data_IF_200465246297
#
_entry.id   IF_200465246297
#
_cell.length_a   1.000
_cell.length_b   1.000
_cell.length_c   1.000
_cell.angle_alpha   90.00
_cell.angle_beta   90.00
_cell.angle_gamma   90.00
#
_symmetry.space_group_name_H-M   'P 1'
#
loop_
_entity.id
_entity.type
_entity.pdbx_description
1 polymer ?
#
# COMPACT_ATOMS: atom_id res chain seq x y z
N UNK A 1 -4.43 -36.21 -16.45
CA UNK A 1 -6.23 -35.86 -17.03
C UNK A 1 -6.49 -34.83 -15.84
N UNK A 2 -7.18 -33.58 -16.68
CA UNK A 2 -8.07 -32.45 -16.20
C UNK A 2 -8.82 -33.52 -15.61
N UNK A 3 -9.19 -33.20 -14.46
CA UNK A 3 -10.27 -33.92 -13.84
C UNK A 3 -12.06 -33.43 -14.64
N UNK A 4 -12.46 -33.81 -15.09
CA UNK A 4 -13.57 -33.69 -15.72
C UNK A 4 -14.94 -32.81 -14.70
N UNK A 5 -14.92 -33.36 -13.48
CA UNK A 5 -15.64 -32.74 -12.37
C UNK A 5 -14.80 -31.59 -12.25
N UNK A 6 -13.84 -30.97 -12.03
CA UNK A 6 -13.32 -29.73 -11.81
C UNK A 6 -13.60 -28.62 -12.86
N UNK A 7 -13.45 -29.01 -14.25
CA UNK A 7 -13.96 -28.74 -15.35
C UNK A 7 -15.27 -28.16 -15.63
N UNK A 8 -16.13 -29.07 -14.72
CA UNK A 8 -17.68 -28.68 -14.52
C UNK A 8 -17.90 -27.61 -13.45
N UNK A 9 -17.36 -27.85 -12.00
CA UNK A 9 -17.16 -26.46 -11.09
C UNK A 9 -16.89 -25.36 -11.62
N UNK A 10 -15.73 -25.23 -12.27
CA UNK A 10 -15.20 -24.08 -12.85
C UNK A 10 -16.29 -23.39 -13.81
N UNK A 11 -17.15 -24.17 -14.39
CA UNK A 11 -18.29 -23.21 -15.49
C UNK A 11 -19.64 -23.05 -14.82
N UNK A 12 -19.61 -23.90 -13.74
CA UNK A 12 -20.46 -23.01 -12.62
C UNK A 12 -20.19 -21.92 -11.83
N UNK A 13 -19.06 -21.76 -11.14
CA UNK A 13 -18.22 -20.08 -10.41
C UNK A 13 -18.24 -19.32 -11.84
N UNK A 14 -18.18 -19.45 -13.10
CA UNK A 14 -18.37 -18.74 -14.08
C UNK A 14 -19.75 -18.04 -14.27
N UNK A 15 -20.38 -18.70 -14.47
CA UNK A 15 -22.17 -18.68 -14.58
C UNK A 15 -22.14 -17.83 -13.37
N UNK A 16 -22.13 -18.35 -11.85
CA UNK A 16 -22.49 -17.62 -10.62
C UNK A 16 -21.85 -16.39 -10.70
N UNK A 17 -20.56 -15.60 -11.11
CA UNK A 17 -19.89 -14.32 -11.14
C UNK A 17 -20.81 -14.03 -12.11
N UNK A 18 -21.14 -14.14 -13.45
CA UNK A 18 -22.03 -13.69 -14.52
C UNK A 18 -23.62 -13.25 -14.07
N UNK A 19 -23.94 -14.36 -12.75
CA UNK A 19 -25.06 -13.51 -12.67
C UNK A 19 -25.25 -12.81 -11.65
N UNK A 20 -24.24 -12.71 -11.00
CA UNK A 20 -24.23 -11.59 -9.69
C UNK A 20 -23.89 -10.26 -10.21
N UNK A 21 -23.17 -10.03 -11.84
CA UNK A 21 -23.15 -8.64 -12.60
C UNK A 21 -24.25 -8.59 -12.96
N UNK A 22 -25.83 -9.70 -13.53
CA UNK A 22 -27.13 -9.09 -13.89
C UNK A 22 -28.15 -8.65 -12.78
N UNK A 23 -27.78 -9.28 -11.91
CA UNK A 23 -28.58 -9.08 -10.52
C UNK A 23 -28.24 -7.89 -9.43
N UNK A 24 -27.16 -6.88 -9.90
CA UNK A 24 -27.04 -5.57 -9.78
C UNK A 24 -27.76 -4.52 -9.82
N UNK A 25 -27.97 -4.18 -8.71
CA UNK A 25 -29.53 -3.15 -8.45
C UNK A 25 -28.83 -1.85 -9.54
N UNK A 26 -29.93 -1.05 -10.03
CA UNK A 26 -30.17 -0.14 -10.47
C UNK A 26 -29.45 0.61 -9.37
N UNK A 27 -28.42 1.55 -9.72
CA UNK A 27 -28.29 2.92 -9.14
C UNK A 27 -29.28 3.92 -8.73
N UNK A 28 -29.82 4.06 -7.39
CA UNK A 28 -30.87 5.46 -6.93
C UNK A 28 -30.24 6.46 -6.51
N UNK A 29 -29.92 7.49 -6.57
CA UNK A 29 -29.28 8.34 -6.54
C UNK A 29 -30.06 9.10 -4.87
N UNK A 30 -29.09 8.80 -3.58
CA UNK A 30 -29.46 9.75 -2.11
C UNK A 30 -30.41 7.96 -1.24
N UNK A 31 -30.12 6.77 -2.29
CA UNK A 31 -31.06 5.81 -1.47
C UNK A 31 -29.98 4.51 -1.93
N UNK A 32 -29.01 4.48 -2.61
CA UNK A 32 -27.78 3.15 -3.13
C UNK A 32 -27.03 4.14 -2.22
N UNK A 33 -26.00 2.89 -2.02
CA UNK A 33 -24.96 2.92 -1.23
C UNK A 33 -23.66 2.73 -2.21
N UNK A 34 -22.91 4.04 -2.13
CA UNK A 34 -21.38 4.11 -2.75
C UNK A 34 -20.27 4.34 -1.82
N UNK A 35 -19.63 2.46 -1.75
CA UNK A 35 -18.87 1.97 -1.07
C UNK A 35 -17.44 2.35 -1.23
N UNK A 36 -16.75 2.61 -0.11
CA UNK A 36 -14.98 3.31 -0.18
C UNK A 36 -14.33 2.37 -1.29
N UNK A 37 -14.41 1.27 -1.23
CA UNK A 37 -13.72 -0.51 -1.86
C UNK A 37 -14.71 -1.04 -2.22
N UNK A 38 -14.33 -2.13 -3.02
CA UNK A 38 -14.84 -3.16 -3.81
C UNK A 38 -13.79 -3.96 -3.93
N UNK A 39 -13.74 -5.42 -3.88
CA UNK A 39 -12.54 -6.47 -4.00
C UNK A 39 -12.45 -6.44 -5.48
N UNK A 40 -12.00 -6.57 -5.86
CA UNK A 40 -11.63 -6.37 -7.37
C UNK A 40 -10.88 -7.98 -8.18
N UNK A 41 -11.86 -8.54 -7.59
CA UNK A 41 -11.52 -10.06 -8.08
C UNK A 41 -13.27 -11.26 -8.57
N UNK A 42 -13.24 -12.00 -9.54
CA UNK A 42 -13.76 -12.73 -9.79
C UNK A 42 -13.79 -14.59 -10.52
N UNK A 43 -14.45 -14.99 -10.82
CA UNK A 43 -14.43 -16.43 -11.30
C UNK A 43 -12.98 -16.83 -11.21
N UNK A 44 -12.16 -15.96 -12.33
CA UNK A 44 -10.32 -16.20 -12.42
C UNK A 44 -9.79 -16.73 -10.88
N UNK A 45 -9.58 -15.81 -9.73
CA UNK A 45 -9.02 -15.94 -8.38
C UNK A 45 -9.91 -16.86 -7.69
N UNK A 46 -11.06 -17.52 -7.90
CA UNK A 46 -11.63 -18.35 -7.27
C UNK A 46 -11.71 -19.60 -7.72
N UNK A 47 -11.22 -19.85 -9.01
CA UNK A 47 -11.27 -21.02 -9.14
C UNK A 47 -9.55 -21.83 -9.47
N UNK A 48 -8.81 -20.92 -9.17
CA UNK A 48 -7.41 -20.98 -9.42
C UNK A 48 -7.08 -21.50 -7.61
N UNK A 49 -8.10 -20.63 -6.82
CA UNK A 49 -7.81 -21.15 -5.14
C UNK A 49 -8.29 -22.11 -4.93
N UNK A 50 -9.67 -22.72 -5.69
CA UNK A 50 -9.81 -23.90 -5.52
C UNK A 50 -9.27 -24.97 -6.01
N UNK A 51 -8.68 -24.86 -6.65
CA UNK A 51 -7.61 -25.83 -7.72
C UNK A 51 -6.65 -26.43 -6.66
N UNK A 52 -5.75 -24.98 -5.63
CA UNK A 52 -5.45 -25.55 -4.71
C UNK A 52 -5.59 -26.22 -3.55
N UNK A 53 -6.87 -25.56 -3.06
CA UNK A 53 -7.95 -26.03 -1.82
C UNK A 53 -7.99 -27.75 -2.15
N UNK A 54 -8.54 -28.17 -3.89
CA UNK A 54 -8.83 -29.81 -4.04
C UNK A 54 -7.36 -30.21 -4.34
N UNK A 55 -6.20 -29.99 -4.71
CA UNK A 55 -5.08 -30.41 -4.19
C UNK A 55 -4.33 -30.87 -2.98
N UNK A 56 -4.92 -30.17 -1.50
CA UNK A 56 -4.15 -30.23 -0.80
C UNK A 56 -2.67 -29.73 -0.23
N UNK A 57 -2.88 -28.99 -1.40
CA UNK A 57 -1.36 -27.77 -1.79
C UNK A 57 -1.66 -26.48 -1.07
N UNK A 58 -1.56 -26.32 0.03
CA UNK A 58 -2.16 -25.04 0.38
C UNK A 58 -1.27 -24.11 0.88
N UNK A 59 -0.35 -24.70 1.67
CA UNK A 59 1.58 -23.85 2.13
C UNK A 59 1.90 -23.30 0.95
N UNK A 60 2.82 -22.00 1.13
CA UNK A 60 3.90 -22.15 0.39
C UNK A 60 4.44 -22.72 -0.73
N UNK A 61 4.10 -22.59 -2.10
CA UNK A 61 4.74 -23.56 -3.24
C UNK A 61 4.59 -22.55 -5.09
N UNK A 62 3.99 -23.44 -5.58
CA UNK A 62 4.70 -23.14 -6.76
C UNK A 62 3.32 -21.89 -7.43
N UNK A 63 2.69 -21.61 -6.96
CA UNK A 63 1.59 -20.69 -6.93
C UNK A 63 2.20 -18.90 -6.82
N UNK A 64 2.41 -19.38 -5.54
CA UNK A 64 3.38 -18.29 -4.87
C UNK A 64 4.09 -17.47 -5.41
N UNK A 65 5.24 -18.86 -5.54
CA UNK A 65 6.46 -18.23 -6.36
C UNK A 65 6.29 -17.77 -7.78
N UNK A 66 5.38 -17.95 -8.83
CA UNK A 66 4.61 -17.70 -9.86
C UNK A 66 4.59 -16.36 -9.42
N UNK A 67 3.86 -15.74 -8.43
CA UNK A 67 3.13 -14.74 -8.40
C UNK A 67 4.38 -13.43 -7.72
N UNK A 68 5.09 -14.19 -7.18
CA UNK A 68 6.60 -13.46 -6.57
C UNK A 68 7.09 -13.01 -7.79
N UNK A 69 7.60 -14.03 -8.82
CA UNK A 69 8.24 -13.71 -10.33
C UNK A 69 7.14 -12.69 -11.18
N UNK A 70 6.23 -12.58 -10.97
CA UNK A 70 5.18 -12.25 -12.24
C UNK A 70 5.39 -10.32 -11.53
N UNK A 71 5.03 -10.43 -9.71
CA UNK A 71 4.76 -9.30 -9.14
C UNK A 71 6.26 -8.34 -9.14
N UNK A 72 7.11 -8.75 -9.39
CA UNK A 72 8.94 -8.34 -8.95
C UNK A 72 9.23 -7.85 -10.76
N UNK A 73 8.94 -8.25 -11.39
CA UNK A 73 8.98 -8.70 -13.01
C UNK A 73 7.96 -7.32 -13.45
N UNK A 74 6.78 -7.18 -12.99
CA UNK A 74 5.77 -5.64 -13.18
C UNK A 74 6.57 -4.66 -12.48
N UNK A 75 6.90 -4.94 -11.11
CA UNK A 75 7.85 -3.39 -10.48
C UNK A 75 9.00 -3.02 -11.55
N UNK A 76 9.46 -4.34 -12.41
CA UNK A 76 11.24 -4.44 -12.80
C UNK A 76 11.86 -4.36 -11.63
N UNK A 77 12.12 -5.02 -10.60
CA UNK A 77 12.78 -5.42 -9.56
C UNK A 77 13.22 -7.21 -10.02
N UNK A 78 14.24 -7.66 -9.45
CA UNK A 78 14.78 -8.64 -9.25
C UNK A 78 14.31 -10.17 -8.70
N UNK A 79 14.11 -9.76 -7.43
CA UNK A 79 13.09 -10.46 -6.43
C UNK A 79 12.18 -10.09 -5.49
N UNK A 80 11.33 -10.61 -5.47
CA UNK A 80 9.53 -10.47 -4.30
C UNK A 80 9.75 -11.92 -3.66
N UNK A 81 9.60 -11.23 -2.53
CA UNK A 81 9.16 -12.38 -1.51
C UNK A 81 7.79 -12.24 -0.94
N UNK A 82 6.78 -12.71 -1.33
CA UNK A 82 5.51 -12.72 -0.64
C UNK A 82 5.26 -12.87 0.94
N UNK A 83 4.96 -12.58 1.46
CA UNK A 83 4.56 -12.65 3.05
C UNK A 83 2.71 -12.27 3.45
N UNK A 84 2.19 -12.42 4.35
CA UNK A 84 0.77 -12.51 4.83
C UNK A 84 0.09 -11.51 4.82
N UNK A 85 0.78 -10.04 4.57
CA UNK A 85 0.11 -8.89 4.90
C UNK A 85 1.43 -8.02 4.37
N UNK A 86 1.00 -6.71 4.07
CA UNK A 86 1.47 -5.21 3.80
C UNK A 86 2.34 -5.14 5.21
N UNK A 87 1.39 -5.52 6.04
CA UNK A 87 2.24 -5.10 8.02
C UNK A 87 3.49 -5.85 8.06
N UNK A 88 3.15 -7.06 7.86
CA UNK A 88 4.66 -8.22 8.18
C UNK A 88 5.53 -8.03 6.56
N UNK A 89 5.08 -6.95 5.46
CA UNK A 89 6.12 -6.93 4.34
C UNK A 89 7.27 -5.84 5.40
N UNK A 90 6.41 -4.71 6.06
CA UNK A 90 7.28 -3.62 6.65
C UNK A 90 7.87 -4.33 7.90
N UNK A 91 7.83 -4.83 8.58
CA UNK A 91 8.18 -5.33 9.49
C UNK A 91 9.91 -6.31 9.25
N UNK A 92 9.25 -6.97 8.20
CA UNK A 92 10.28 -7.71 7.66
C UNK A 92 11.33 -6.97 6.43
N UNK A 93 11.30 -5.67 5.92
CA UNK A 93 11.80 -4.77 5.20
C UNK A 93 12.50 -4.41 6.72
N UNK A 94 12.46 -3.92 7.47
CA UNK A 94 13.11 -3.63 8.50
C UNK A 94 14.04 -4.50 9.44
N UNK A 95 13.41 -5.54 9.64
CA UNK A 95 14.06 -6.44 10.01
C UNK A 95 15.30 -6.88 9.58
N UNK A 96 15.13 -7.00 8.21
CA UNK A 96 16.49 -7.53 7.11
C UNK A 96 17.11 -6.53 7.31
N UNK A 97 16.85 -4.98 7.77
CA UNK A 97 17.75 -3.85 7.39
C UNK A 97 18.84 -3.67 9.14
N UNK A 98 18.32 -4.43 9.97
CA UNK A 98 18.92 -4.36 11.14
C UNK A 98 19.40 -5.38 11.45
N UNK A 99 19.73 -6.58 10.86
CA UNK A 99 20.52 -7.84 10.71
C UNK A 99 21.82 -7.75 10.84
N UNK A 100 22.65 -8.87 11.94
CA UNK A 100 23.96 -8.43 12.28
C UNK A 100 24.73 -8.48 11.27
N UNK A 101 24.19 -9.14 10.37
CA UNK A 101 25.26 -9.36 9.05
C UNK A 101 25.79 -8.32 7.99
N UNK A 102 24.99 -7.55 8.16
CA UNK A 102 25.04 -6.28 7.39
C UNK A 102 25.79 -5.37 7.98
N UNK A 103 26.62 -4.76 7.64
CA UNK A 103 27.99 -3.66 7.98
C UNK A 103 27.07 -2.45 8.32
N UNK A 104 26.28 -2.15 7.53
CA UNK A 104 25.45 -0.60 7.72
C UNK A 104 24.12 -1.02 8.16
N UNK A 105 23.78 -1.93 9.26
CA UNK A 105 22.86 -2.03 9.59
C UNK A 105 21.93 -1.11 10.89
N UNK A 106 20.74 -0.46 10.71
CA UNK A 106 19.83 -0.33 11.76
C UNK A 106 19.90 -1.13 13.18
N UNK A 107 20.45 -0.22 14.28
CA UNK A 107 20.56 -0.54 15.64
C UNK A 107 20.17 0.16 16.77
N UNK A 108 19.46 -0.53 17.46
CA UNK A 108 18.47 0.13 18.65
C UNK A 108 19.13 1.56 18.47
N UNK A 109 17.91 2.32 19.00
CA UNK A 109 18.39 3.76 19.23
C UNK A 109 18.59 4.38 17.71
N UNK A 110 18.64 3.94 16.75
CA UNK A 110 19.04 4.54 15.57
C UNK A 110 17.64 5.54 15.08
N UNK A 111 17.87 6.27 14.28
CA UNK A 111 16.70 7.19 13.84
C UNK A 111 16.30 6.58 12.36
N UNK A 112 15.11 6.73 12.24
CA UNK A 112 14.63 6.40 11.09
C UNK A 112 13.31 7.63 10.29
N UNK A 113 13.94 8.28 9.21
CA UNK A 113 12.76 9.03 9.40
C UNK A 113 11.98 8.85 8.14
N UNK A 114 10.50 9.48 8.66
CA UNK A 114 9.39 8.89 7.64
C UNK A 114 8.17 9.55 7.97
N UNK A 115 6.90 10.00 6.79
CA UNK A 115 6.05 11.22 7.35
C UNK A 115 5.24 11.10 8.67
N UNK A 116 4.48 12.31 8.68
CA UNK A 116 3.61 12.67 9.86
C UNK A 116 2.35 11.86 9.12
N UNK A 117 1.51 11.65 8.36
CA UNK A 117 0.89 11.45 7.79
C UNK A 117 1.06 10.10 6.83
N UNK A 118 0.68 8.89 7.40
CA UNK A 118 0.77 7.31 7.30
C UNK A 118 -0.32 6.58 7.59
N UNK A 119 0.26 5.70 7.59
CA UNK A 119 -0.86 4.23 7.89
C UNK A 119 0.12 3.68 9.07
N UNK A 120 -0.78 3.00 9.89
CA UNK A 120 0.70 3.27 11.26
C UNK A 120 1.30 1.59 11.05
N UNK A 121 1.01 1.13 10.18
CA UNK A 121 2.31 -0.17 10.06
C UNK A 121 3.74 0.36 9.18
N UNK A 122 3.37 1.40 8.83
CA UNK A 122 4.39 2.19 8.27
C UNK A 122 5.59 2.63 9.31
N UNK A 123 5.26 2.98 10.52
CA UNK A 123 6.18 3.44 11.58
C UNK A 123 5.98 2.65 12.82
N UNK A 124 5.05 1.47 13.23
CA UNK A 124 5.12 0.58 14.42
C UNK A 124 6.27 -0.53 14.00
N UNK A 125 6.41 -0.77 12.74
CA UNK A 125 7.77 -1.56 12.56
C UNK A 125 8.69 -1.23 12.97
N UNK A 126 9.41 0.32 13.05
CA UNK A 126 10.37 0.76 13.30
C UNK A 126 10.34 0.68 14.58
N UNK A 127 9.64 0.80 15.47
CA UNK A 127 9.55 0.81 17.23
C UNK A 127 9.94 -1.14 17.53
N UNK A 128 9.21 -2.38 16.32
CA UNK A 128 9.68 -3.31 17.14
C UNK A 128 10.85 -3.55 16.12
N UNK A 129 11.86 -3.05 15.89
CA UNK A 129 13.01 -3.01 15.93
C UNK A 129 14.04 -2.23 16.81
N UNK A 130 13.48 -1.35 17.75
CA UNK A 130 14.21 -0.77 18.31
C UNK A 130 14.38 0.43 17.90
N UNK A 131 14.21 0.94 16.91
CA UNK A 131 14.63 2.02 16.76
C UNK A 131 13.68 3.18 16.82
N UNK A 132 14.17 4.60 16.14
CA UNK A 132 13.52 5.76 16.53
C UNK A 132 12.84 6.02 15.34
N UNK A 133 11.26 6.16 15.38
CA UNK A 133 10.83 7.26 13.83
C UNK A 133 10.64 8.40 14.56
N UNK A 134 11.45 9.31 13.45
CA UNK A 134 11.87 10.43 13.21
C UNK A 134 10.73 11.03 12.11
N UNK A 135 9.45 11.83 12.78
CA UNK A 135 8.78 12.42 12.12
C UNK A 135 9.07 13.84 11.31
N UNK A 136 8.92 13.56 9.77
CA UNK A 136 8.89 15.07 9.07
C UNK A 136 6.72 15.61 8.62
N UNK A 137 7.62 16.99 8.10
CA UNK A 137 6.26 17.11 7.65
C UNK A 137 5.61 16.48 6.69
N UNK A 138 4.50 16.69 5.59
CA UNK A 138 4.15 16.15 4.23
C UNK A 138 3.51 17.51 3.77
N UNK A 139 3.76 17.36 2.03
CA UNK A 139 3.21 18.48 1.27
C UNK A 139 1.65 18.36 1.21
N UNK A 140 1.04 19.62 1.75
CA UNK A 140 -0.33 19.41 1.52
C UNK A 140 -1.13 19.34 0.49
N UNK A 141 -0.53 19.56 -0.83
CA UNK A 141 -0.99 19.19 -1.99
C UNK A 141 -1.15 17.66 -2.42
N UNK A 142 -0.10 16.79 -2.54
CA UNK A 142 -0.08 15.76 -2.26
C UNK A 142 0.20 14.85 -1.53
N UNK A 143 0.31 14.96 0.10
CA UNK A 143 0.46 14.38 1.15
C UNK A 143 1.83 13.46 0.99
N UNK A 144 2.81 13.48 0.18
CA UNK A 144 3.70 13.11 0.58
C UNK A 144 4.85 13.81 1.64
N UNK A 145 6.03 12.71 1.42
CA UNK A 145 6.74 13.63 2.48
C UNK A 145 7.90 14.66 1.48
N UNK A 146 7.97 15.57 2.83
CA UNK A 146 8.81 16.72 1.61
C UNK A 146 10.12 16.81 2.11
N UNK A 147 10.90 16.46 0.64
CA UNK A 147 12.53 16.15 0.79
C UNK A 147 13.02 17.18 1.45
N UNK A 148 12.82 18.98 1.36
CA UNK A 148 13.48 19.88 2.16
C UNK A 148 13.26 18.95 3.57
N UNK A 149 12.70 18.66 4.27
CA UNK A 149 12.13 18.36 5.36
C UNK A 149 13.16 17.69 5.80
N UNK A 150 12.89 16.14 4.86
CA UNK A 150 14.02 15.52 4.96
C UNK A 150 15.40 15.75 5.09
N UNK A 151 16.17 16.46 4.52
CA UNK A 151 17.10 17.29 4.69
C UNK A 151 17.95 17.94 5.74
N UNK A 152 16.32 18.35 6.02
CA UNK A 152 16.23 19.55 7.38
C UNK A 152 16.37 18.53 8.57
N UNK A 153 16.16 17.18 9.00
CA UNK A 153 16.41 16.17 9.75
C UNK A 153 17.11 15.16 9.76
N UNK A 154 18.21 15.20 9.08
CA UNK A 154 19.07 14.66 9.05
C UNK A 154 20.40 14.82 10.16
N UNK A 155 20.76 13.79 10.84
CA UNK A 155 21.67 13.11 11.93
C UNK A 155 22.66 12.36 12.10
N UNK A 156 23.32 12.25 12.48
CA UNK A 156 24.50 11.20 12.91
C UNK A 156 23.82 10.04 13.23
N UNK A 157 22.75 10.32 13.96
CA UNK A 157 21.84 8.81 14.42
C UNK A 157 20.82 8.43 12.93
N UNK A 158 20.76 9.21 11.84
CA UNK A 158 19.84 8.67 10.57
C UNK A 158 20.51 7.10 10.04
N UNK A 159 19.62 6.45 9.97
CA UNK A 159 20.08 5.24 8.80
C UNK A 159 19.12 5.18 8.18
N UNK A 160 18.32 5.47 8.04
CA UNK A 160 16.96 4.74 6.86
C UNK A 160 15.90 6.30 6.74
N UNK A 161 15.77 6.21 5.52
CA UNK A 161 14.54 7.00 5.13
C UNK A 161 13.40 5.78 5.05
N UNK A 162 12.23 5.86 5.08
CA UNK A 162 10.87 5.02 5.04
C UNK A 162 10.21 5.71 4.66
N UNK A 163 9.73 6.13 3.10
CA UNK A 163 8.71 6.84 2.30
C UNK A 163 7.84 6.15 2.13
N UNK A 164 6.45 6.95 2.48
CA UNK A 164 4.87 6.06 1.84
C UNK A 164 4.81 6.98 0.26
N UNK A 165 4.28 6.22 -0.33
CA UNK A 165 3.84 6.85 -1.42
C UNK A 165 1.89 6.69 -1.86
N UNK A 166 1.41 7.39 -0.35
CA UNK A 166 0.49 7.91 0.26
C UNK A 166 -0.78 7.82 -0.69
N UNK A 167 -1.62 7.11 -0.63
CA UNK A 167 -2.93 7.32 -1.26
C UNK A 167 -2.81 6.67 -2.97
N UNK A 168 -1.50 6.46 -3.54
CA UNK A 168 -0.68 5.99 -4.44
C UNK A 168 -0.38 7.44 -5.64
N UNK A 169 -0.09 8.58 -4.45
CA UNK A 169 0.73 9.55 -5.42
C UNK A 169 2.48 9.25 -5.23
N UNK A 170 3.07 9.59 -6.16
CA UNK A 170 4.53 9.11 -5.76
C UNK A 170 5.31 10.58 -5.10
N UNK A 171 6.44 9.81 -4.36
CA UNK A 171 7.09 10.55 -3.92
C UNK A 171 8.10 11.66 -4.55
N UNK A 172 8.57 12.32 -4.27
CA UNK A 172 9.88 12.80 -5.08
C UNK A 172 10.83 12.26 -5.08
N UNK A 173 10.89 10.79 -5.36
CA UNK A 173 12.20 10.10 -5.93
C UNK A 173 13.78 10.33 -6.55
N UNK A 174 13.39 11.78 -7.31
CA UNK A 174 14.78 11.94 -7.85
C UNK A 174 15.47 12.90 -6.64
N UNK A 175 14.74 13.36 -5.81
CA UNK A 175 15.33 14.45 -4.55
C UNK A 175 15.76 13.20 -3.54
N UNK A 176 14.86 12.23 -2.97
CA UNK A 176 14.65 11.28 -2.31
C UNK A 176 16.07 10.41 -2.14
N UNK A 177 15.96 10.28 -3.57
CA UNK A 177 17.10 8.79 -3.86
C UNK A 177 18.59 9.81 -3.68
N UNK A 178 18.59 10.79 -3.94
CA UNK A 178 19.82 11.83 -4.08
C UNK A 178 20.40 11.77 -2.68
N UNK A 179 19.23 12.40 -1.60
CA UNK A 179 19.50 12.50 -0.29
C UNK A 179 19.97 11.34 0.22
N UNK A 180 19.26 10.54 0.17
CA UNK A 180 19.31 8.80 0.30
C UNK A 180 21.08 8.35 0.34
N UNK A 181 21.80 8.59 -0.82
CA UNK A 181 22.64 8.43 -1.27
C UNK A 181 23.90 8.87 -0.86
N UNK A 182 23.53 10.72 -0.66
CA UNK A 182 24.33 11.50 -0.12
C UNK A 182 24.52 11.11 1.23
N UNK A 183 23.73 11.09 2.11
CA UNK A 183 24.01 10.68 3.61
C UNK A 183 24.19 9.15 3.66
N UNK A 184 24.25 8.37 2.99
CA UNK A 184 24.68 6.75 2.85
C UNK A 184 23.26 6.15 3.95
N UNK A 185 22.26 6.62 3.57
CA UNK A 185 20.94 6.08 4.27
C UNK A 185 20.25 4.97 3.27
N UNK A 186 19.67 4.17 4.01
CA UNK A 186 19.05 3.27 3.68
C UNK A 186 17.30 4.04 3.09
N UNK A 187 17.24 3.09 1.24
CA UNK A 187 16.13 3.28 1.42
C UNK A 187 14.92 2.66 1.03
N UNK A 188 13.42 2.91 2.24
CA UNK A 188 12.58 1.75 2.15
C UNK A 188 11.27 2.59 1.25
N UNK A 189 10.87 2.32 0.32
CA UNK A 189 9.71 2.63 -0.20
C UNK A 189 8.19 1.46 0.23
N UNK A 190 7.50 2.30 0.76
CA UNK A 190 6.23 1.95 1.51
C UNK A 190 5.36 1.92 0.57
N UNK A 191 4.96 1.26 -0.54
CA UNK A 191 4.17 1.35 -2.10
C UNK A 191 3.15 0.61 -1.61
N UNK A 192 2.53 0.12 -0.26
CA UNK A 192 1.40 -0.77 0.06
C UNK A 192 -0.22 -0.28 -0.60
N UNK A 193 -0.03 1.19 -0.76
CA UNK A 193 -1.25 2.15 -1.28
C UNK A 193 -0.98 2.37 -2.57
N UNK A 194 -0.33 2.28 -3.73
CA UNK A 194 0.71 2.85 -4.84
C UNK A 194 0.93 1.44 -5.79
N UNK A 195 0.30 0.56 -6.22
CA UNK A 195 -0.01 -0.59 -7.05
C UNK A 195 -0.01 0.40 -8.57
N UNK A 196 0.72 0.04 -9.49
CA UNK A 196 0.66 0.81 -10.58
C UNK A 196 1.20 2.32 -10.87
N UNK A 197 1.38 2.84 -9.60
CA UNK A 197 1.84 4.41 -9.78
C UNK A 197 3.10 4.46 -10.73
N UNK A 198 3.81 5.81 -10.82
CA UNK A 198 4.69 6.10 -11.61
C UNK A 198 5.52 7.04 -11.25
N UNK A 199 6.82 6.96 -11.22
CA UNK A 199 7.38 8.38 -11.32
C UNK A 199 8.66 8.36 -12.07
N UNK A 200 8.61 9.44 -12.93
CA UNK A 200 9.23 9.50 -14.58
C UNK A 200 8.99 8.27 -14.91
N UNK A 201 8.08 7.63 -14.98
CA UNK A 201 8.07 6.43 -16.09
C UNK A 201 8.01 5.11 -15.23
N UNK A 202 8.89 4.91 -14.09
CA UNK A 202 8.91 4.06 -13.76
C UNK A 202 8.60 3.46 -12.56
N UNK A 203 7.95 2.57 -12.26
CA UNK A 203 7.16 2.24 -10.91
C UNK A 203 7.40 2.84 -10.09
N UNK A 204 6.61 2.78 -8.79
CA UNK A 204 7.04 3.56 -7.34
C UNK A 204 7.24 1.71 -6.80
N UNK A 205 8.24 1.61 -5.82
CA UNK A 205 9.17 0.56 -5.12
C UNK A 205 9.88 -0.05 -5.82
N UNK A 206 10.35 0.75 -7.48
CA UNK A 206 11.62 0.43 -8.02
C UNK A 206 12.50 1.06 -7.73
N UNK A 207 13.01 2.34 -6.74
CA UNK A 207 13.73 3.22 -6.42
C UNK A 207 14.69 3.00 -5.51
N UNK A 208 14.17 2.35 -4.26
CA UNK A 208 15.00 1.94 -3.05
C UNK A 208 15.69 0.51 -2.90
N UNK A 209 15.98 0.12 -1.67
CA UNK A 209 16.96 -0.61 -1.54
C UNK A 209 16.32 -1.69 -0.81
N UNK A 210 15.32 -1.23 -0.67
CA UNK A 210 13.54 -2.55 -0.12
C UNK A 210 12.31 -2.02 -0.34
N UNK A 211 11.32 -2.46 -1.23
CA UNK A 211 9.71 -1.70 -1.14
C UNK A 211 8.35 -2.92 -0.81
N UNK A 212 7.88 -2.06 -0.26
CA UNK A 212 7.10 -3.00 0.60
C UNK A 212 4.89 -2.70 -0.19
N UNK A 213 4.79 -3.56 -0.25
CA UNK A 213 3.14 -3.61 -1.08
C UNK A 213 2.40 -4.28 -0.06
N UNK A 214 0.89 -3.95 -0.18
CA UNK A 214 -0.11 -4.95 0.38
C UNK A 214 -1.11 -5.26 -0.91
N UNK A 215 -1.83 -6.56 -0.65
CA UNK A 215 -2.77 -6.89 -1.13
C UNK A 215 -4.01 -7.25 -0.50
N UNK A 216 -4.29 -6.29 0.36
CA UNK A 216 -5.70 -6.67 1.46
C UNK A 216 -6.46 -5.93 0.43
N UNK A 217 -7.62 -6.63 1.14
CA UNK A 217 -9.15 -6.64 0.06
C UNK A 217 -9.36 -5.45 -0.33
N UNK A 218 -8.97 -4.25 0.04
CA UNK A 218 -9.68 -2.97 -0.08
C UNK A 218 -8.51 -2.33 -1.52
N UNK A 219 -7.25 -2.68 -1.48
CA UNK A 219 -6.23 -2.18 -2.82
C UNK A 219 -6.60 -2.41 -3.79
N UNK A 220 -5.37 -2.21 -4.34
CA UNK A 220 -5.77 -2.15 -5.95
C UNK A 220 -5.78 -3.26 -6.92
N UNK A 221 -5.25 -4.29 -6.18
CA UNK A 221 -5.44 -5.80 -6.32
C UNK A 221 -5.22 -6.46 -4.77
N UNK A 222 -5.99 -7.70 -5.09
CA UNK A 222 -6.06 -8.21 -4.09
C UNK A 222 -5.45 -9.47 -3.57
N UNK A 223 -4.96 -10.20 -2.73
CA UNK A 223 -4.99 -11.77 -2.39
C UNK A 223 -5.68 -12.11 -0.97
N UNK A 224 -6.63 -11.36 -0.90
CA UNK A 224 -7.60 -11.02 0.15
C UNK A 224 -6.99 -10.91 1.57
N UNK A 225 -6.17 -10.92 1.97
CA UNK A 225 -4.97 -10.45 2.84
C UNK A 225 -3.53 -10.87 1.81
N UNK A 226 -2.52 -10.34 2.04
CA UNK A 226 -1.08 -10.50 1.51
C UNK A 226 0.00 -9.57 1.81
N UNK A 227 0.89 -9.62 1.46
CA UNK A 227 2.06 -8.21 1.15
C UNK A 227 2.92 -8.90 0.16
N UNK A 228 3.92 -7.91 -0.26
CA UNK A 228 5.28 -8.29 -1.02
C UNK A 228 5.93 -7.18 -0.92
N UNK A 229 7.21 -8.02 -0.21
CA UNK A 229 8.56 -7.08 -0.54
C UNK A 229 9.38 -7.34 -1.67
N UNK A 230 9.93 -6.29 -2.52
CA UNK A 230 10.31 -6.45 -3.47
C UNK A 230 12.42 -5.74 -3.43
N UNK A 231 13.06 -6.27 -3.95
CA UNK A 231 14.89 -5.78 -3.33
C UNK A 231 15.80 -6.34 -5.12
N UNK A 232 16.26 -5.62 -5.30
CA UNK A 232 17.68 -5.85 -6.62
C UNK A 232 18.91 -6.65 -5.49
N UNK A 233 19.11 -6.89 -4.46
CA UNK A 233 20.09 -6.94 -3.80
C UNK A 233 19.47 -8.57 -3.55
N UNK A 234 20.46 -9.42 -3.76
CA UNK A 234 20.66 -10.99 -3.43
C UNK A 234 20.94 -11.07 -2.36
N UNK A 235 21.49 -10.72 -1.52
CA UNK A 235 21.93 -10.70 0.06
C UNK A 235 20.37 -10.15 0.50
N UNK A 236 19.91 -9.35 0.59
CA UNK A 236 18.53 -8.55 1.43
C UNK A 236 17.29 -9.65 0.99
N UNK A 237 17.45 -10.17 -0.85
CA UNK A 237 16.66 -11.37 -0.87
C UNK A 237 16.72 -12.93 0.08
N UNK A 238 17.98 -13.58 -0.18
CA UNK A 238 18.79 -14.87 0.86
C UNK A 238 17.60 -14.22 2.61
N UNK A 239 18.43 -13.41 3.01
CA UNK A 239 17.68 -12.86 4.40
C UNK A 239 16.35 -12.87 4.71
N UNK A 240 15.57 -12.35 3.63
CA UNK A 240 14.04 -12.01 3.54
C UNK A 240 13.33 -13.21 3.59
N UNK A 241 14.03 -14.20 2.67
CA UNK A 241 13.71 -15.59 2.41
C UNK A 241 13.71 -16.31 3.63
N UNK A 242 14.79 -16.32 4.83
CA UNK A 242 14.97 -17.15 5.31
C UNK A 242 14.09 -16.29 6.94
N UNK A 243 14.07 -15.41 7.02
CA UNK A 243 13.59 -14.47 7.99
C UNK A 243 11.97 -14.98 7.73
N UNK A 244 11.32 -14.92 6.69
CA UNK A 244 9.96 -14.97 6.36
C UNK A 244 9.91 -16.04 6.89
N UNK A 245 10.37 -17.26 7.03
CA UNK A 245 10.48 -18.48 7.49
C UNK A 245 10.81 -18.99 8.39
N UNK A 246 11.03 -18.40 9.84
CA UNK A 246 11.66 -18.94 11.38
C UNK A 246 13.04 -19.01 10.93
N UNK A 247 13.92 -18.12 10.00
CA UNK A 247 15.13 -18.03 10.05
C UNK A 247 15.70 -19.67 9.54
N UNK A 248 14.41 -20.03 8.52
CA UNK A 248 14.76 -21.63 7.98
C UNK A 248 16.20 -21.41 6.89
N UNK A 249 17.06 -22.55 6.45
CA UNK A 249 17.78 -22.63 5.32
C UNK A 249 16.87 -22.81 4.17
N UNK A 250 15.66 -23.62 4.36
CA UNK A 250 14.73 -24.63 3.03
C UNK A 250 14.81 -23.37 1.89
N UNK A 251 14.91 -21.93 1.74
CA UNK A 251 14.82 -21.62 0.53
C UNK A 251 15.22 -21.29 0.02
N UNK A 252 16.86 -20.81 0.61
CA UNK A 252 18.17 -20.29 -0.01
C UNK A 252 18.71 -20.88 -0.73
N UNK A 253 19.15 -20.39 -1.68
CA UNK A 253 20.26 -20.52 -2.92
C UNK A 253 21.62 -21.20 -1.94
N UNK A 254 21.90 -20.45 -1.05
CA UNK A 254 23.10 -21.02 -0.21
C UNK A 254 22.94 -22.48 0.43
N UNK A 255 21.51 -23.26 0.37
CA UNK A 255 21.32 -24.08 0.96
C UNK A 255 22.49 -25.48 1.22
N UNK A 256 22.51 -25.79 0.07
CA UNK A 256 24.12 -26.95 0.01
C UNK A 256 25.25 -26.44 0.36
N UNK A 257 25.56 -25.10 0.61
CA UNK A 257 26.93 -24.90 1.25
C UNK A 257 26.87 -24.54 3.24
N UNK A 258 25.39 -23.92 3.50
CA UNK A 258 25.18 -24.47 4.34
C UNK A 258 25.25 -25.43 5.26
N UNK A 259 24.37 -26.52 4.51
CA UNK A 259 24.56 -28.05 5.02
C UNK A 259 25.88 -29.03 5.18
N UNK A 260 26.76 -28.50 3.97
CA UNK A 260 28.24 -28.26 4.05
C UNK A 260 28.67 -28.04 5.46
N UNK A 261 28.60 -27.05 5.89
CA UNK A 261 29.02 -26.09 6.98
C UNK A 261 28.63 -26.74 8.04
N UNK A 262 27.55 -27.01 8.62
CA UNK A 262 26.70 -27.40 9.48
C UNK A 262 26.27 -29.19 9.47
N UNK A 263 27.41 -30.32 8.90
CA UNK A 263 27.18 -31.50 8.66
C UNK A 263 26.21 -32.28 9.81
N UNK A 264 26.38 -31.85 11.11
CA UNK A 264 25.97 -32.44 12.62
C UNK A 264 24.24 -32.28 12.76
N UNK A 265 23.90 -31.27 11.91
CA UNK A 265 22.29 -30.79 12.30
C UNK A 265 21.92 -31.32 10.88
N UNK A 266 20.46 -32.13 11.19
CA UNK A 266 19.85 -32.27 9.83
C UNK A 266 19.13 -31.28 9.24
N UNK A 267 19.67 -31.37 7.86
CA UNK A 267 19.10 -29.95 6.99
C UNK A 267 18.08 -30.24 6.81
N UNK A 268 16.57 -30.66 7.67
CA UNK A 268 15.67 -30.31 7.32
C UNK A 268 14.96 -29.02 8.56
N UNK A 269 16.08 -28.96 9.51
CA UNK A 269 15.68 -28.19 10.54
C UNK A 269 16.95 -27.74 11.19
N UNK A 270 17.88 -26.96 10.27
CA UNK A 270 18.91 -26.00 10.00
C UNK A 270 18.50 -24.76 10.00
N UNK A 271 18.54 -23.64 11.37
CA UNK A 271 17.64 -22.41 11.11
C UNK A 271 19.02 -21.55 10.78
N UNK A 272 19.33 -20.45 10.32
CA UNK A 272 20.40 -19.74 10.33
C UNK A 272 20.56 -18.28 10.66
N UNK A 273 19.06 -17.86 11.04
CA UNK A 273 18.54 -16.31 10.98
C UNK A 273 17.67 -16.85 12.01
N UNK A 274 17.61 -15.79 13.21
CA UNK A 274 16.64 -15.27 13.65
C UNK A 274 14.98 -15.25 12.91
N UNK A 275 13.65 -15.45 13.21
CA UNK A 275 12.71 -14.97 11.88
C UNK A 275 11.20 -15.12 12.54
N UNK A 276 10.43 -14.88 11.57
CA UNK A 276 8.86 -15.12 11.74
C UNK A 276 8.13 -15.88 11.24
N UNK A 277 6.94 -16.27 11.42
CA UNK A 277 6.06 -17.13 10.72
C UNK A 277 5.27 -15.98 9.96
N UNK A 278 5.76 -15.35 8.98
CA UNK A 278 4.90 -14.80 7.67
C UNK A 278 4.63 -15.30 6.63
N UNK A 279 4.72 -16.51 6.19
CA UNK A 279 4.29 -17.14 5.45
C UNK A 279 2.95 -17.13 4.72
N UNK A 280 3.25 -16.76 3.13
CA UNK A 280 1.36 -16.91 2.15
C UNK A 280 1.00 -18.04 2.36
N UNK A 281 -0.02 -18.15 1.83
CA UNK A 281 -0.74 -19.23 1.43
C UNK A 281 -0.64 -19.64 -0.01
N UNK A 282 -0.91 -21.30 -0.66
CA UNK A 282 -0.98 -21.16 -2.71
C UNK A 282 -2.53 -20.86 -2.60
N UNK A 283 -3.62 -20.32 -1.74
CA UNK A 283 -4.84 -19.59 -2.00
C UNK A 283 -3.56 -18.02 -2.41
N UNK A 284 -3.43 -17.96 -1.44
CA UNK A 284 -3.17 -16.23 -1.56
C UNK A 284 -1.95 -16.33 -3.02
N UNK A 285 -1.51 -16.96 -3.52
CA UNK A 285 -0.62 -16.82 -4.90
C UNK A 285 -2.00 -16.93 -5.91
N UNK A 286 -2.80 -17.60 -5.74
CA UNK A 286 -3.53 -18.37 -7.03
C UNK A 286 -3.91 -17.04 -7.14
N UNK A 287 -4.83 -15.98 -6.12
CA UNK A 287 -5.19 -14.76 -6.75
C UNK A 287 -4.11 -14.03 -6.97
N UNK A 288 -3.11 -13.50 -6.13
CA UNK A 288 -1.97 -13.01 -6.88
C UNK A 288 -1.45 -13.31 -8.48
N UNK A 289 -2.07 -14.24 -8.83
CA UNK A 289 -1.51 -14.44 -10.53
C UNK A 289 -2.31 -13.80 -11.73
N UNK A 290 -3.55 -14.14 -11.02
CA UNK A 290 -4.49 -12.98 -11.95
C UNK A 290 -4.69 -11.89 -11.74
N UNK A 291 -4.63 -11.10 -10.19
CA UNK A 291 -5.50 -10.42 -9.88
C UNK A 291 -3.74 -9.19 -10.65
N UNK A 292 -2.38 -9.58 -11.14
CA UNK A 292 -1.70 -8.58 -11.80
C UNK A 292 -1.83 -8.30 -12.70
N UNK A 293 -2.76 -9.18 -13.68
CA UNK A 293 -3.04 -9.49 -14.87
C UNK A 293 -4.37 -8.01 -15.37
N UNK A 294 -5.24 -7.59 -14.32
CA UNK A 294 -6.01 -6.72 -14.17
C UNK A 294 -5.60 -5.33 -13.86
N UNK A 295 -4.18 -5.37 -13.26
CA UNK A 295 -3.83 -4.03 -12.65
C UNK A 295 -4.09 -2.71 -13.34
N UNK A 296 -3.23 -3.24 -14.66
CA UNK A 296 -3.09 -1.83 -15.50
C UNK A 296 -5.19 -1.59 -15.92
N UNK A 297 -5.48 -2.31 -16.07
CA UNK A 297 -7.47 -2.23 -16.10
C UNK A 297 -7.98 -1.43 -14.78
N UNK A 298 -7.48 -1.61 -13.73
CA UNK A 298 -7.92 -1.25 -12.50
C UNK A 298 -7.66 0.30 -11.92
N UNK A 299 -6.44 0.14 -12.38
CA UNK A 299 -5.76 1.31 -12.27
C UNK A 299 -6.43 2.71 -13.03
N UNK A 300 -6.19 2.60 -14.27
CA UNK A 300 -7.01 3.23 -15.67
C UNK A 300 -8.15 3.57 -15.24
N UNK A 301 -8.88 2.51 -14.71
CA UNK A 301 -10.24 3.63 -13.98
C UNK A 301 -10.66 4.11 -12.78
N UNK A 302 -9.69 4.15 -11.44
CA UNK A 302 -9.65 4.69 -10.83
C UNK A 302 -8.98 6.38 -11.26
N UNK A 303 -7.95 6.18 -12.21
CA UNK A 303 -7.42 7.56 -12.47
C UNK A 303 -8.22 8.73 -13.54
N UNK A 304 -9.05 7.36 -14.08
CA UNK A 304 -10.15 8.15 -15.12
C UNK A 304 -11.56 8.43 -14.08
N UNK A 305 -12.17 7.98 -13.11
CA UNK A 305 -12.69 8.53 -11.88
C UNK A 305 -11.99 9.85 -11.06
N UNK A 306 -10.84 9.82 -10.75
CA UNK A 306 -10.38 11.28 -10.45
C UNK A 306 -9.80 12.40 -10.84
N UNK A 307 -10.20 12.26 -12.62
CA UNK A 307 -9.89 12.82 -13.36
C UNK A 307 -11.22 13.50 -13.67
N UNK A 308 -11.81 13.13 -14.07
CA UNK A 308 -13.68 13.17 -13.99
C UNK A 308 -13.79 14.19 -12.72
N UNK A 309 -13.50 13.90 -11.50
CA UNK A 309 -13.86 14.93 -9.94
C UNK A 309 -12.89 16.05 -9.96
N UNK A 310 -11.94 16.00 -10.45
CA UNK A 310 -10.89 17.01 -10.25
C UNK A 310 -11.15 18.21 -11.70
N UNK A 311 -11.64 17.91 -12.47
CA UNK A 311 -12.45 18.56 -14.05
C UNK A 311 -13.80 19.32 -13.19
N UNK A 312 -14.27 18.38 -12.57
CA UNK A 312 -15.82 19.01 -12.07
C UNK A 312 -16.05 20.07 -11.53
N UNK A 313 -14.88 19.28 -10.18
CA UNK A 313 -14.75 20.11 -8.92
C UNK A 313 -13.68 21.02 -9.25
N UNK A 314 -12.79 21.95 -10.14
CA UNK A 314 -11.81 22.62 -10.00
C UNK A 314 -12.77 24.03 -9.98
N UNK A 315 -13.70 24.26 -10.30
CA UNK A 315 -14.56 25.57 -10.18
C UNK A 315 -14.45 26.19 -8.06
N UNK A 316 -14.25 24.78 -7.49
CA UNK A 316 -14.41 24.91 -6.32
C UNK A 316 -13.03 25.46 -5.74
N UNK A 317 -12.05 25.50 -6.40
CA UNK A 317 -10.70 25.48 -5.96
C UNK A 317 -10.29 26.26 -4.76
N UNK A 318 -11.18 27.75 -4.32
CA UNK A 318 -10.95 28.25 -3.28
C UNK A 318 -11.59 27.84 -1.99
N UNK A 319 -11.96 26.49 -2.42
CA UNK A 319 -13.20 25.75 -1.12
C UNK A 319 -12.32 24.59 -0.76
N UNK A 320 -11.65 23.90 -1.59
CA UNK A 320 -11.14 22.66 -2.39
C UNK A 320 -9.74 22.18 -2.34
N UNK A 321 -8.93 21.51 -1.33
CA UNK A 321 -7.35 21.18 -2.23
C UNK A 321 -7.76 19.52 -2.32
N UNK A 322 -7.85 20.05 -4.00
CA UNK A 322 -8.14 18.36 -4.94
C UNK A 322 -6.58 18.11 -5.28
N UNK A 323 -6.55 16.74 -5.45
CA UNK A 323 -5.39 16.13 -5.72
C UNK A 323 -5.06 16.52 -7.68
N UNK A 324 -4.02 16.94 -7.68
CA UNK A 324 -3.75 17.93 -8.94
C UNK A 324 -3.23 17.05 -9.98
N UNK A 325 -3.22 17.19 -11.16
CA UNK A 325 -2.85 16.59 -12.22
C UNK A 325 -1.39 16.94 -12.23
N UNK A 326 -0.31 15.93 -12.46
CA UNK A 326 1.23 16.19 -12.49
C UNK A 326 1.79 15.17 -13.33
N UNK A 327 3.03 15.59 -14.13
CA UNK A 327 3.63 14.66 -14.49
C UNK A 327 4.11 13.01 -14.48
N UNK A 328 3.79 13.03 -13.13
CA UNK A 328 3.52 11.53 -12.83
C UNK A 328 2.46 11.29 -12.64
N UNK A 329 2.73 9.49 -13.00
CA UNK A 329 1.37 8.73 -12.90
C UNK A 329 0.71 8.39 -11.53
N UNK A 330 -0.21 8.62 -11.09
CA UNK A 330 -0.62 8.32 -9.57
C UNK A 330 -2.05 7.33 -10.06
N UNK A 331 -1.87 6.55 -8.79
CA UNK A 331 -3.07 5.42 -8.86
C UNK A 331 -4.27 5.54 -8.41
N UNK A 332 -3.99 6.08 -7.66
CA UNK A 332 -5.59 6.81 -6.38
C UNK A 332 -6.07 5.64 -5.91
N UNK A 333 -5.64 5.02 -4.66
CA UNK A 333 -5.84 3.95 -4.07
C UNK A 333 -7.76 4.66 -3.40
N UNK A 334 -7.69 5.80 -2.69
CA UNK A 334 -8.62 6.35 -2.71
C UNK A 334 -8.72 7.82 -2.82
N UNK A 335 -10.05 8.70 -3.12
CA UNK A 335 -9.56 10.19 -3.71
C UNK A 335 -10.09 10.65 -2.43
N UNK A 336 -9.03 11.77 -2.10
CA UNK A 336 -8.95 12.56 -1.21
C UNK A 336 -9.15 13.53 -1.37
N UNK A 337 -9.72 14.89 -0.28
CA UNK A 337 -10.63 16.24 -0.46
C UNK A 337 -10.08 16.93 0.71
N UNK A 338 -9.42 17.84 0.45
CA UNK A 338 -9.03 18.76 1.39
C UNK A 338 -9.80 20.06 1.58
N UNK A 339 -10.55 20.31 2.93
CA UNK A 339 -11.48 21.66 2.82
C UNK A 339 -10.62 22.65 2.94
N UNK A 340 -10.90 23.63 2.64
CA UNK A 340 -10.07 25.17 3.01
C UNK A 340 -10.39 25.50 3.84
N UNK A 341 -9.80 25.84 4.48
CA UNK A 341 -10.78 26.92 5.81
C UNK A 341 -11.01 27.94 5.44
N UNK A 342 -12.32 28.29 5.95
CA UNK A 342 -13.69 29.41 5.04
C UNK A 342 -14.48 29.42 6.52
N UNK A 343 -15.23 30.49 6.56
CA UNK A 343 -16.42 30.94 7.34
C UNK A 343 -17.90 30.42 7.04
N UNK A 344 -18.04 29.54 5.41
CA UNK A 344 -19.15 29.35 5.41
C UNK A 344 -19.59 27.60 5.25
N UNK A 345 -18.69 26.88 5.54
CA UNK A 345 -18.49 25.17 5.96
C UNK A 345 -17.05 24.63 6.30
N UNK A 346 -17.57 23.54 7.23
CA UNK A 346 -16.48 22.68 7.77
C UNK A 346 -16.54 21.84 6.79
N UNK A 347 -15.19 21.03 6.77
CA UNK A 347 -14.73 18.87 6.62
C UNK A 347 -16.38 18.27 6.98
N UNK A 348 -16.35 18.46 8.61
CA UNK A 348 -17.83 17.89 9.02
C UNK A 348 -18.85 17.97 8.71
N UNK A 349 -19.24 18.99 8.27
CA UNK A 349 -20.81 19.63 7.20
C UNK A 349 -20.21 18.79 6.15
N UNK A 350 -19.24 18.94 5.59
CA UNK A 350 -20.06 18.18 3.77
C UNK A 350 -19.32 16.84 3.78
N UNK A 351 -18.81 16.48 5.42
CA UNK A 351 -18.93 14.71 4.91
C UNK A 351 -20.28 14.03 5.46
N UNK A 352 -21.05 14.50 6.22
CA UNK A 352 -22.54 14.73 6.62
C UNK A 352 -23.04 14.50 5.73
N UNK A 353 -23.09 15.66 4.87
CA UNK A 353 -23.68 15.54 3.72
C UNK A 353 -23.66 14.55 2.81
N UNK A 354 -22.36 13.99 2.14
CA UNK A 354 -21.65 13.03 1.47
C UNK A 354 -22.61 11.86 2.17
N UNK A 355 -22.44 11.35 3.80
CA UNK A 355 -22.83 10.54 3.79
C UNK A 355 -24.51 9.82 3.94
N UNK A 356 -25.16 11.43 4.19
CA UNK A 356 -26.32 11.49 4.48
C UNK A 356 -26.98 10.84 2.79
N UNK A 357 -26.02 10.99 1.71
CA UNK A 357 -26.78 10.58 0.33
C UNK A 357 -25.98 9.18 -0.06
N UNK A 358 -25.76 8.85 0.66
CA UNK A 358 -25.11 7.87 0.92
C UNK A 358 -23.84 7.18 0.06
N UNK A 359 -22.93 8.18 0.40
CA UNK A 359 -21.67 8.41 0.04
C UNK A 359 -21.02 7.68 1.37
N UNK A 360 -20.24 6.66 1.15
CA UNK A 360 -19.25 6.26 2.08
C UNK A 360 -17.88 7.41 2.18
N UNK A 361 -17.45 7.42 3.73
CA UNK A 361 -16.26 8.67 3.82
C UNK A 361 -15.34 8.32 4.67
N UNK A 362 -14.18 8.70 4.67
CA UNK A 362 -13.22 7.76 6.31
C UNK A 362 -12.09 8.83 5.75
N UNK A 363 -11.63 9.55 7.35
CA UNK A 363 -10.49 10.43 7.67
C UNK A 363 -9.66 9.87 6.80
N UNK A 364 -8.97 10.95 6.44
CA UNK A 364 -7.18 10.75 5.70
C UNK A 364 -5.95 10.20 6.79
N UNK A 365 -6.06 8.90 6.47
CA UNK A 365 -5.43 8.03 7.09
C UNK A 365 -5.13 7.87 8.72
N UNK A 366 -4.32 8.02 8.89
CA UNK A 366 -4.25 8.12 10.82
C UNK A 366 -4.23 9.79 11.03
N UNK A 367 -4.32 10.69 9.55
CA UNK A 367 -4.20 12.13 9.81
C UNK A 367 -2.88 12.69 10.91
N UNK A 368 -2.38 13.36 11.08
CA UNK A 368 -0.99 13.59 11.98
C UNK A 368 -1.10 12.24 13.34
N UNK A 369 0.54 11.73 12.75
CA UNK A 369 1.03 10.37 13.82
C UNK A 369 0.82 10.62 14.98
N UNK A 370 1.44 11.79 15.24
CA UNK A 370 1.64 11.88 16.98
C UNK A 370 0.39 12.65 17.92
N UNK A 371 -0.87 12.63 17.05
CA UNK A 371 -1.81 13.00 17.49
C UNK A 371 -3.01 11.77 17.72
N UNK A 372 -2.11 10.70 17.66
CA UNK A 372 -2.75 9.24 18.24
C UNK A 372 -2.53 8.98 19.14
N UNK A 373 -3.70 8.58 19.97
CA UNK A 373 -3.51 8.37 21.42
C UNK A 373 -2.24 7.51 21.44
N UNK A 374 -2.13 6.50 20.74
CA UNK A 374 -0.78 5.61 21.07
C UNK A 374 0.38 6.33 20.90
N UNK A 375 0.79 7.18 20.65
CA UNK A 375 2.09 8.21 20.83
C UNK A 375 2.65 8.33 21.95
N UNK A 376 1.84 8.25 23.23
CA UNK A 376 2.05 8.34 24.15
C UNK A 376 2.64 6.77 24.95
N UNK A 377 2.82 5.71 24.14
CA UNK A 377 3.46 5.18 24.17
C UNK A 377 4.49 4.65 23.34
N UNK A 378 4.88 5.18 22.25
CA UNK A 378 5.80 5.80 21.10
C UNK A 378 7.29 6.54 22.01
N UNK A 379 8.51 5.71 21.70
CA UNK A 379 9.43 6.60 22.05
C UNK A 379 9.83 7.24 20.28
N UNK A 380 9.72 8.50 19.73
CA UNK A 380 9.84 8.91 18.68
C UNK A 380 10.39 10.44 18.68
N UNK A 381 10.80 10.91 17.58
CA UNK A 381 11.32 12.06 17.19
C UNK A 381 10.76 13.01 16.25
N UNK A 382 10.34 14.38 16.28
CA UNK A 382 9.76 15.12 15.07
C UNK A 382 10.91 16.30 15.03
N UNK A 383 10.46 16.76 13.55
CA UNK A 383 11.80 17.81 12.94
C UNK A 383 10.87 19.15 12.74
N UNK A 384 11.02 20.10 13.25
CA UNK A 384 10.14 21.20 13.13
C UNK A 384 8.66 21.19 13.33
N UNK A 385 7.66 21.47 12.88
CA UNK A 385 6.37 21.54 12.89
C UNK A 385 5.99 20.85 12.08
N UNK A 386 5.18 20.07 12.79
CA UNK A 386 4.17 18.90 11.17
C UNK A 386 2.89 20.10 10.97
N UNK A 387 2.88 21.59 10.50
CA UNK A 387 1.85 22.04 10.23
C UNK A 387 0.79 21.38 9.29
N UNK A 388 1.31 20.62 7.99
CA UNK A 388 0.52 20.36 6.98
C UNK A 388 -0.23 19.01 7.59
N UNK A 389 0.52 18.10 8.45
CA UNK A 389 0.02 17.24 8.66
C UNK A 389 -1.35 17.57 9.77
N UNK A 390 -0.64 18.14 10.72
CA UNK A 390 -2.23 18.57 11.65
C UNK A 390 -3.39 19.33 10.92
N UNK A 391 -3.16 20.44 9.78
CA UNK A 391 -3.79 20.72 8.66
C UNK A 391 -4.22 19.36 7.99
N UNK A 392 -4.09 18.39 8.08
CA UNK A 392 -4.43 17.35 6.77
C UNK A 392 -5.54 16.47 7.69
N UNK A 393 -5.16 16.28 9.00
CA UNK A 393 -6.22 16.00 10.13
C UNK A 393 -7.37 16.54 10.18
N UNK A 394 -7.33 17.95 10.72
CA UNK A 394 -8.42 18.42 10.56
C UNK A 394 -9.23 18.71 9.66
N UNK A 395 -8.47 18.76 8.16
CA UNK A 395 -9.44 19.24 7.49
C UNK A 395 -9.93 18.57 6.39
N UNK A 396 -9.03 17.06 6.23
CA UNK A 396 -9.01 15.78 4.66
C UNK A 396 -9.96 14.69 5.34
N UNK A 397 -10.42 14.54 4.07
CA UNK A 397 -11.25 13.20 4.40
C UNK A 397 -11.25 12.43 3.21
N UNK A 398 -11.73 11.30 2.69
CA UNK A 398 -11.45 10.30 1.72
C UNK A 398 -12.52 9.90 1.25
N UNK A 399 -12.85 9.51 -0.32
CA UNK A 399 -14.02 8.96 -0.48
C UNK A 399 -13.63 8.26 -1.37
N UNK A 400 -14.30 6.85 -1.81
CA UNK A 400 -13.82 5.49 -3.00
C UNK A 400 -13.86 6.03 -3.81
N UNK A 401 -12.42 5.45 -4.39
CA UNK A 401 -12.12 5.50 -5.73
C UNK A 401 -11.94 3.56 -6.18
N UNK A 402 -12.76 3.24 -6.65
CA UNK A 402 -12.76 1.99 -7.16
C UNK A 402 -12.85 1.84 -8.79
N UNK A 403 -12.73 0.61 -9.14
CA UNK A 403 -13.26 0.08 -10.70
C UNK A 403 -14.90 -0.09 -10.72
N UNK A 404 -15.70 0.20 -9.73
CA UNK A 404 -17.01 -0.39 -9.64
C UNK A 404 -17.85 0.69 -9.87
N UNK A 405 -17.36 2.20 -9.46
CA UNK A 405 -18.09 3.60 -9.59
C UNK A 405 -18.51 3.22 -10.80
N UNK A 406 -19.50 3.33 -10.86
CA UNK A 406 -20.14 3.87 -12.64
C UNK A 406 -20.39 4.95 -12.56
N UNK A 407 -20.73 6.01 -14.16
CA UNK A 407 -20.59 7.04 -14.74
C UNK A 407 -21.80 8.33 -13.90
N UNK A 408 -23.20 7.61 -13.26
CA UNK A 408 -24.34 8.07 -12.55
C UNK A 408 -23.63 8.50 -11.53
N UNK A 409 -23.09 7.31 -10.53
CA UNK A 409 -22.27 7.78 -9.35
C UNK A 409 -21.47 8.66 -9.34
N UNK A 410 -20.35 8.61 -10.43
CA UNK A 410 -19.28 9.60 -10.20
C UNK A 410 -19.89 10.92 -10.45
N UNK A 411 -21.05 11.31 -11.33
CA UNK A 411 -21.79 12.34 -10.92
C UNK A 411 -22.60 13.12 -9.91
N UNK A 412 -23.22 12.02 -9.30
CA UNK A 412 -23.96 12.19 -8.17
C UNK A 412 -22.88 12.45 -7.12
N UNK A 413 -21.63 12.16 -6.84
CA UNK A 413 -21.10 12.55 -6.16
C UNK A 413 -20.28 14.14 -6.28
N UNK A 414 -20.07 14.40 -7.50
CA UNK A 414 -20.10 15.73 -7.82
C UNK A 414 -21.31 16.89 -7.40
N UNK A 415 -22.87 16.32 -7.89
CA UNK A 415 -23.77 17.04 -7.65
C UNK A 415 -24.06 17.10 -6.22
N UNK A 416 -23.47 16.47 -5.18
CA UNK A 416 -23.76 16.60 -3.79
C UNK A 416 -22.87 17.40 -2.98
N UNK A 417 -21.68 17.40 -3.71
CA UNK A 417 -20.49 18.63 -3.49
C UNK A 417 -21.01 19.17 -3.61
N UNK A 418 -20.97 19.64 -4.98
CA UNK A 418 -21.39 21.18 -5.69
C UNK A 418 -22.60 21.79 -4.89
N UNK A 419 -23.88 20.99 -4.56
CA UNK A 419 -25.14 21.16 -4.46
C UNK A 419 -24.91 21.76 -3.10
N UNK A 420 -24.21 21.10 -1.84
CA UNK A 420 -23.87 21.47 -0.15
C UNK A 420 -23.26 23.16 -0.57
N UNK A 421 -22.05 22.70 -1.39
CA UNK A 421 -21.13 23.93 -1.37
C UNK A 421 -22.49 25.19 -1.59
N UNK A 422 -22.83 25.35 -2.50
CA UNK A 422 -23.57 26.41 -3.61
C UNK A 422 -24.54 27.33 -2.01
N UNK A 423 -24.98 25.90 -1.46
CA UNK A 423 -26.39 26.31 -0.33
C UNK A 423 -25.66 26.73 0.79
N UNK A 424 -24.07 26.90 0.92
CA UNK A 424 -23.40 27.15 1.76
C UNK A 424 -23.22 28.61 1.39
N UNK A 425 -22.45 28.81 0.26
CA UNK A 425 -22.01 30.38 0.11
C UNK A 425 -23.15 30.97 -0.33
N UNK A 426 -24.37 30.39 -0.64
CA UNK A 426 -25.15 31.80 -1.47
C UNK A 426 -26.08 32.26 -0.54
N UNK A 427 -25.95 31.78 0.72
CA UNK A 427 -26.71 32.31 1.84
C UNK A 427 -25.70 33.07 2.59
#
# INVERSE_FOLDING_TARGET
>A
MKDENFAKCKILIEKYFKSLKSKQSKFIPGKSNIPLAIPPYDSDEVTESLESLMSMKVTGGKKVSKFENKFAKYIGRKHGIMVNSGSSANLLALSILSHPSLKNRIKSGDEIITPAVTWVTSVYPILNINAIPRFVDVKLNDYTIDPVQIENAINKKTKALLVVHLLGNPCDMNQITKIAKKHNLWLIEDSCEAHGAKYNGKYVGSFGDISTFSFYASHHITTIEGGMLTTNNKGLNELGRSMRTFGWSRELGSKKQLEKKFPNIDSRFLFVNTGFNFRPTEIQGAFGIHQIDKLERLVKLRIKNADYWNKKLNNFSNFLILPQKEKHRKSYLLYPITVIKNKFFTKKGLVKELEKNGVETRPLMTGNMINQPVSKYMKYKKSGKLKNADYIQENSFLIGNHHGIADEQRKFIVDVITNYIISKTSS
#
